data_IF_284860090674
#
_entry.id   IF_284860090674
#
_cell.length_a   1.000
_cell.length_b   1.000
_cell.length_c   1.000
_cell.angle_alpha   90.00
_cell.angle_beta   90.00
_cell.angle_gamma   90.00
#
_symmetry.space_group_name_H-M   'P 1'
#
loop_
_entity.id
_entity.type
_entity.pdbx_description
1 polymer ?
#
# COMPACT_ATOMS: atom_id res chain seq x y z
N UNK A 1 -10.95 11.68 -2.31
CA UNK A 1 -10.27 11.08 -2.79
C UNK A 1 -10.54 10.90 -4.36
N UNK A 2 -9.79 10.48 -5.39
CA UNK A 2 -10.29 10.24 -6.74
C UNK A 2 -9.43 8.81 -7.26
N UNK A 3 -10.44 8.62 -7.78
CA UNK A 3 -10.17 7.14 -8.76
C UNK A 3 -10.31 7.03 -10.06
N UNK A 4 -9.53 7.14 -11.02
CA UNK A 4 -9.74 6.79 -12.27
C UNK A 4 -9.18 5.59 -12.82
N UNK A 5 -10.57 5.11 -13.47
CA UNK A 5 -10.45 3.86 -14.44
C UNK A 5 -9.89 4.28 -16.05
N UNK A 6 -9.04 3.40 -16.73
CA UNK A 6 -8.50 3.52 -18.06
C UNK A 6 -8.20 2.47 -18.78
N UNK A 7 -9.72 2.80 -20.12
CA UNK A 7 -9.94 1.35 -20.57
C UNK A 7 -9.22 1.20 -21.95
N UNK A 8 -9.51 0.22 -22.76
CA UNK A 8 -9.31 0.28 -23.80
C UNK A 8 -9.71 0.82 -25.16
N UNK A 9 -9.79 1.76 -26.02
CA UNK A 9 -10.34 2.53 -26.87
C UNK A 9 -10.90 3.93 -26.31
N UNK A 10 -10.55 3.97 -25.36
CA UNK A 10 -9.98 5.62 -24.68
C UNK A 10 -11.23 6.13 -23.75
N UNK A 11 -11.99 5.20 -23.30
CA UNK A 11 -13.31 5.38 -21.84
C UNK A 11 -12.32 5.73 -20.55
N UNK A 12 -12.57 6.99 -19.88
CA UNK A 12 -12.28 6.82 -18.30
C UNK A 12 -13.14 7.40 -17.76
N UNK A 13 -13.15 6.01 -16.90
CA UNK A 13 -14.42 6.39 -15.70
C UNK A 13 -13.64 7.45 -14.65
N UNK A 14 -14.19 8.90 -14.24
CA UNK A 14 -13.86 9.08 -12.77
C UNK A 14 -14.85 9.28 -12.08
N UNK A 15 -13.77 8.55 -10.44
CA UNK A 15 -15.16 8.66 -9.62
C UNK A 15 -14.32 9.36 -8.33
N UNK A 16 -14.97 10.62 -7.89
CA UNK A 16 -14.58 11.55 -6.77
C UNK A 16 -15.55 11.09 -5.64
N UNK A 17 -14.42 11.02 -4.87
CA UNK A 17 -15.26 11.37 -3.48
C UNK A 17 -15.99 12.54 -2.59
N UNK A 18 -15.43 13.53 -2.75
CA UNK A 18 -15.27 14.61 -2.61
C UNK A 18 -15.83 15.85 -3.71
N UNK A 19 -16.60 16.08 -5.15
CA UNK A 19 -16.88 16.80 -5.51
C UNK A 19 -18.34 16.53 -5.94
N UNK A 20 -19.08 16.97 -6.18
CA UNK A 20 -20.62 16.53 -6.70
C UNK A 20 -21.27 14.97 -5.78
N UNK A 21 -20.83 15.39 -4.93
CA UNK A 21 -21.48 14.20 -4.04
C UNK A 21 -21.95 14.79 -2.74
N UNK A 22 -23.02 14.31 -1.98
CA UNK A 22 -23.67 14.57 -0.89
C UNK A 22 -22.91 14.22 0.35
N UNK A 23 -22.19 14.82 1.09
CA UNK A 23 -21.63 14.92 2.17
C UNK A 23 -22.25 14.81 3.39
N UNK A 24 -23.11 13.22 3.52
CA UNK A 24 -23.52 13.13 3.94
C UNK A 24 -23.25 12.51 5.34
N UNK A 25 -23.35 13.59 6.54
CA UNK A 25 -22.55 12.86 7.74
C UNK A 25 -23.63 11.75 8.32
N UNK A 26 -22.51 10.75 8.23
CA UNK A 26 -22.95 9.50 9.16
C UNK A 26 -23.09 9.80 10.78
N UNK A 27 -24.18 9.74 11.53
CA UNK A 27 -23.78 10.18 13.33
C UNK A 27 -22.44 8.92 13.97
N UNK A 28 -21.89 10.30 14.53
CA UNK A 28 -20.52 9.72 15.28
C UNK A 28 -19.52 9.02 14.51
N UNK A 29 -19.52 9.37 12.81
CA UNK A 29 -18.65 9.50 12.34
C UNK A 29 -17.26 10.17 12.55
N UNK A 30 -16.53 9.71 13.19
CA UNK A 30 -14.70 10.42 13.39
C UNK A 30 -13.73 10.39 12.11
N UNK A 31 -14.33 9.15 11.29
CA UNK A 31 -12.73 8.85 10.26
C UNK A 31 -13.55 8.11 9.11
N UNK A 32 -13.58 8.57 7.79
CA UNK A 32 -13.93 7.61 6.91
C UNK A 32 -12.73 6.52 6.88
N UNK A 33 -12.91 5.43 6.34
CA UNK A 33 -11.38 4.87 5.80
C UNK A 33 -12.34 4.15 4.21
N UNK A 34 -11.82 4.71 3.19
CA UNK A 34 -12.15 3.29 1.36
C UNK A 34 -11.05 2.60 1.90
N UNK A 35 -11.29 1.31 1.23
CA UNK A 35 -10.77 0.43 0.67
C UNK A 35 -10.87 0.39 -0.73
N UNK A 36 -9.61 -0.21 -1.65
CA UNK A 36 -10.07 -0.45 -2.73
C UNK A 36 -9.06 -1.56 -3.02
N UNK A 37 -10.04 -3.02 -2.99
CA UNK A 37 -9.64 -4.58 -2.66
C UNK A 37 -8.64 -4.50 -3.86
N UNK A 38 -7.53 -5.30 -3.88
CA UNK A 38 -6.88 -5.47 -4.74
C UNK A 38 -6.34 -7.11 -4.67
N UNK A 39 -6.97 -7.80 -3.70
CA UNK A 39 -6.73 -9.17 -3.26
C UNK A 39 -6.83 -10.17 -4.35
N UNK A 40 -8.10 -9.64 -5.22
CA UNK A 40 -7.83 -10.49 -6.93
C UNK A 40 -7.95 -9.59 -7.57
N UNK A 41 -6.59 -9.56 -7.90
CA UNK A 41 -6.57 -8.36 -9.69
C UNK A 41 -7.19 -9.18 -10.62
N UNK A 42 -7.15 -10.21 -10.76
CA UNK A 42 -8.05 -11.29 -11.87
C UNK A 42 -9.19 -11.34 -12.26
N UNK A 43 -10.39 -10.74 -10.53
CA UNK A 43 -11.47 -11.17 -10.07
C UNK A 43 -12.26 -10.76 -11.20
N UNK A 44 -13.53 -10.91 -11.26
CA UNK A 44 -14.77 -10.81 -12.24
C UNK A 44 -15.03 -9.26 -11.97
N UNK A 45 -14.30 -8.52 -10.70
CA UNK A 45 -14.96 -6.87 -10.50
C UNK A 45 -14.07 -6.34 -9.64
N UNK A 46 -13.59 -4.73 -9.68
CA UNK A 46 -13.35 -4.08 -8.81
C UNK A 46 -14.22 -3.12 -8.18
N UNK A 47 -14.05 -3.42 -6.53
CA UNK A 47 -14.62 -2.90 -5.75
C UNK A 47 -14.14 -1.59 -4.62
N UNK A 48 -14.78 -0.52 -4.53
CA UNK A 48 -14.06 0.11 -3.45
C UNK A 48 -15.45 0.06 -2.33
N UNK A 49 -14.68 -0.37 -0.89
CA UNK A 49 -15.52 -0.56 0.28
C UNK A 49 -15.38 0.74 1.46
N UNK A 50 -16.78 1.16 1.43
CA UNK A 50 -16.29 2.38 2.74
C UNK A 50 -16.76 2.07 4.40
N UNK A 51 -16.05 2.44 5.06
CA UNK A 51 -16.32 2.01 6.17
C UNK A 51 -16.15 3.39 7.05
N UNK A 52 -16.95 3.77 8.42
CA UNK A 52 -16.44 4.47 9.10
C UNK A 52 -16.10 4.39 10.89
N UNK A 53 -15.50 4.83 11.65
CA UNK A 53 -15.03 5.15 13.19
C UNK A 53 -16.26 5.71 13.26
N UNK A 54 -16.90 4.86 14.61
CA UNK A 54 -18.33 5.04 14.93
C UNK A 54 -17.70 5.75 16.41
N UNK A 55 -18.01 7.10 17.36
CA UNK A 55 -18.16 7.31 18.48
C UNK A 55 -19.13 7.26 19.17
N UNK A 56 -19.56 6.40 20.09
CA UNK A 56 -21.05 5.90 20.61
C UNK A 56 -20.66 6.36 22.14
N UNK A 57 -21.22 6.97 23.18
CA UNK A 57 -21.38 7.66 24.82
C UNK A 57 -21.53 5.89 25.03
N UNK A 58 -21.96 4.92 24.46
CA UNK A 58 -21.93 3.14 24.64
C UNK A 58 -20.52 2.49 24.64
N UNK A 59 -19.13 3.28 24.34
CA UNK A 59 -17.94 2.75 24.50
C UNK A 59 -17.10 3.46 24.97
N UNK A 60 -17.72 4.68 25.69
CA UNK A 60 -16.95 5.79 26.27
C UNK A 60 -15.59 5.47 27.58
N UNK A 61 -16.36 4.64 28.35
CA UNK A 61 -15.62 3.66 29.31
C UNK A 61 -14.95 2.33 28.79
N UNK A 62 -14.82 1.91 27.99
CA UNK A 62 -13.91 1.20 27.20
C UNK A 62 -12.62 1.97 26.30
N UNK A 63 -11.63 1.76 27.50
CA UNK A 63 -9.93 2.65 27.16
C UNK A 63 -9.34 1.08 26.11
N UNK A 64 -9.08 1.70 25.03
CA UNK A 64 -7.81 1.94 24.44
C UNK A 64 -6.48 1.47 24.83
N UNK A 65 -5.37 1.13 24.11
CA UNK A 65 -3.93 1.19 25.08
C UNK A 65 -3.14 2.56 25.36
N UNK A 66 -4.13 3.81 25.08
CA UNK A 66 -3.38 4.71 25.16
C UNK A 66 -4.55 5.10 26.33
N UNK A 67 -5.58 4.73 27.21
CA UNK A 67 -6.02 5.46 27.86
C UNK A 67 -7.38 6.23 27.46
N UNK A 68 -7.44 6.29 26.50
CA UNK A 68 -8.53 7.09 25.85
C UNK A 68 -9.83 5.95 24.93
N UNK A 69 -10.89 6.99 24.90
CA UNK A 69 -11.78 6.31 24.61
C UNK A 69 -11.93 5.51 22.81
N UNK A 70 -12.61 4.34 22.70
CA UNK A 70 -12.04 3.52 21.34
C UNK A 70 -13.28 3.83 20.53
N UNK A 71 -12.84 4.32 19.61
CA UNK A 71 -14.00 4.63 18.37
C UNK A 71 -14.36 3.25 17.42
N UNK A 72 -15.06 2.42 17.59
CA UNK A 72 -15.29 1.31 16.39
C UNK A 72 -15.38 1.38 14.73
N UNK A 73 -14.89 0.70 14.16
CA UNK A 73 -14.76 0.35 12.92
C UNK A 73 -16.49 -0.33 12.17
N UNK A 74 -17.12 0.72 11.54
CA UNK A 74 -18.60 0.15 11.02
C UNK A 74 -18.78 0.07 9.43
N UNK A 75 -19.31 -0.89 9.20
CA UNK A 75 -19.33 -1.15 7.57
C UNK A 75 -20.53 -0.13 6.92
N UNK A 76 -19.79 0.33 6.05
CA UNK A 76 -20.68 1.05 5.13
C UNK A 76 -20.59 0.64 4.40
N UNK A 77 -20.79 1.40 2.62
CA UNK A 77 -21.04 0.57 1.18
C UNK A 77 -20.04 0.26 0.60
N UNK A 78 -20.25 -1.26 -0.27
CA UNK A 78 -19.70 -1.40 -1.48
C UNK A 78 -19.83 -1.04 -2.68
N UNK A 79 -19.06 -0.15 -3.25
CA UNK A 79 -19.54 0.61 -4.46
C UNK A 79 -18.39 -0.39 -5.66
N UNK A 80 -19.20 -0.82 -6.40
CA UNK A 80 -18.89 -1.61 -8.25
C UNK A 80 -18.34 -0.48 -8.68
N UNK A 81 -16.87 -0.50 -8.81
CA UNK A 81 -15.84 0.39 -9.46
C UNK A 81 -15.94 -0.16 -11.13
N UNK A 82 -15.77 -1.52 -11.58
CA UNK A 82 -15.14 -2.17 -12.39
C UNK A 82 -16.16 -3.21 -12.52
N UNK A 83 -17.55 -3.40 -13.37
CA UNK A 83 -17.87 -4.87 -13.51
C UNK A 83 -17.02 -6.18 -14.33
N UNK A 84 -18.06 -7.53 -14.42
CA UNK A 84 -17.22 -8.57 -15.17
C UNK A 84 -16.65 -8.39 -17.15
N UNK A 85 -17.63 -7.32 -17.19
CA UNK A 85 -17.51 -7.11 -18.59
C UNK A 85 -16.66 -5.86 -19.20
N UNK A 86 -16.54 -5.05 -18.02
CA UNK A 86 -15.65 -4.03 -18.27
C UNK A 86 -14.01 -4.32 -18.10
N UNK A 87 -13.80 -5.65 -17.33
CA UNK A 87 -12.47 -6.13 -16.88
C UNK A 87 -11.79 -6.18 -17.66
N UNK A 88 -12.31 -7.09 -18.97
CA UNK A 88 -11.68 -7.32 -20.33
C UNK A 88 -11.06 -6.05 -20.99
N UNK A 89 -11.51 -4.81 -20.96
CA UNK A 89 -11.10 -3.17 -20.97
C UNK A 89 -10.29 -2.70 -20.34
N UNK A 90 -10.13 -2.95 -19.16
CA UNK A 90 -8.90 -2.42 -18.22
C UNK A 90 -7.93 -2.59 -18.50
N UNK A 91 -7.11 -1.23 -19.09
CA UNK A 91 -5.84 -0.98 -18.96
C UNK A 91 -5.52 -0.33 -17.38
N UNK A 92 -5.45 0.25 -17.11
CA UNK A 92 -5.22 0.59 -15.40
C UNK A 92 -5.81 1.41 -14.80
N UNK A 93 -5.59 1.22 -13.94
CA UNK A 93 -6.47 1.89 -12.19
C UNK A 93 -5.59 3.15 -11.67
N UNK A 94 -6.08 4.48 -11.56
CA UNK A 94 -4.71 5.04 -10.64
C UNK A 94 -5.74 5.76 -9.65
N UNK A 95 -5.12 5.41 -8.10
CA UNK A 95 -5.79 6.43 -7.24
C UNK A 95 -5.19 7.21 -6.49
N UNK A 96 -5.57 8.72 -6.36
CA UNK A 96 -5.14 9.75 -6.18
C UNK A 96 -4.22 10.44 -7.07
N UNK A 97 -3.77 9.70 -8.17
CA UNK A 97 -2.74 10.16 -9.56
C UNK A 97 -1.75 8.82 -9.65
N UNK A 98 -1.84 8.05 -8.50
CA UNK A 98 -0.80 7.11 -8.30
C UNK A 98 -1.48 5.91 -9.16
N UNK A 99 -0.97 5.00 -10.36
CA UNK A 99 -1.06 3.85 -10.68
C UNK A 99 -0.80 2.69 -9.84
N UNK A 100 -2.19 1.96 -9.50
CA UNK A 100 -2.46 1.30 -8.55
C UNK A 100 -2.56 -0.33 -8.88
N UNK A 101 -3.31 -0.37 -10.42
CA UNK A 101 -3.45 -1.68 -10.67
C UNK A 101 -2.89 -1.29 -12.49
N UNK A 102 -2.49 -1.81 -13.40
CA UNK A 102 -1.91 -1.80 -14.27
C UNK A 102 -1.93 -2.85 -15.67
N UNK A 103 -2.27 -3.22 -16.61
CA UNK A 103 -2.53 -4.46 -17.58
C UNK A 103 -1.30 -4.36 -18.09
N UNK A 104 -0.47 -5.42 -18.30
CA UNK A 104 0.91 -6.03 -18.84
C UNK A 104 0.61 -6.99 -19.86
N UNK A 105 0.48 -7.25 -20.97
CA UNK A 105 0.69 -8.41 -21.66
C UNK A 105 -0.49 -9.25 -22.20
N UNK A 106 -2.08 -8.70 -21.48
CA UNK A 106 -3.14 -9.52 -21.72
C UNK A 106 -3.54 -9.57 -20.24
N UNK A 107 -2.86 -9.54 -18.82
CA UNK A 107 -3.11 -9.63 -17.56
C UNK A 107 -2.73 -8.14 -16.39
N UNK A 108 -4.07 -8.08 -15.86
CA UNK A 108 -3.41 -7.30 -14.51
C UNK A 108 -2.58 -7.46 -13.44
N UNK A 109 -1.58 -6.50 -13.05
CA UNK A 109 -0.34 -6.40 -12.36
C UNK A 109 -1.08 -5.29 -10.99
N UNK A 110 -0.57 -5.96 -9.91
CA UNK A 110 -1.04 -5.02 -8.62
C UNK A 110 0.32 -4.13 -8.51
N UNK A 111 0.10 -2.99 -8.99
CA UNK A 111 1.30 -1.86 -9.68
C UNK A 111 1.43 -1.10 -8.28
N UNK A 112 0.75 -1.26 -7.36
CA UNK A 112 1.31 -0.98 -5.51
C UNK A 112 1.97 -2.14 -5.38
N UNK A 113 1.85 -2.91 -5.27
CA UNK A 113 2.30 -3.69 -4.40
C UNK A 113 3.80 -4.04 -5.23
N UNK A 114 3.98 -4.49 -6.80
CA UNK A 114 5.54 -4.47 -7.30
C UNK A 114 6.21 -2.92 -7.44
N UNK A 115 5.64 -1.83 -6.86
CA UNK A 115 6.43 -0.25 -6.98
C UNK A 115 6.77 -0.65 -6.00
N UNK A 116 6.38 -1.37 -4.59
CA UNK A 116 6.83 -1.37 -3.07
C UNK A 116 8.12 -2.26 -2.89
N UNK A 117 7.74 -3.65 -3.92
CA UNK A 117 9.08 -4.22 -4.09
C UNK A 117 10.12 -3.80 -4.73
N UNK A 118 10.19 -3.15 -6.00
CA UNK A 118 10.86 -2.49 -6.45
C UNK A 118 11.32 -1.23 -5.97
N UNK A 119 10.97 -0.72 -5.04
CA UNK A 119 11.21 0.39 -3.69
C UNK A 119 12.47 -0.11 -2.92
N UNK A 120 11.64 -1.25 -2.36
CA UNK A 120 12.67 -2.21 -1.02
C UNK A 120 14.35 -2.74 -2.05
N UNK A 121 13.85 -3.28 -3.40
CA UNK A 121 15.19 -3.78 -3.70
C UNK A 121 16.21 -2.41 -4.54
N UNK A 122 15.53 -1.56 -4.78
CA UNK A 122 16.43 -0.57 -5.49
C UNK A 122 16.94 0.68 -4.78
N UNK A 123 16.05 1.13 -3.74
CA UNK A 123 16.30 1.83 -3.38
C UNK A 123 16.53 1.55 -1.42
N UNK A 124 15.85 1.07 -0.57
CA UNK A 124 15.86 0.77 0.74
C UNK A 124 16.66 -0.24 1.15
N UNK A 125 17.01 -1.29 1.09
CA UNK A 125 18.40 -2.16 1.08
C UNK A 125 19.55 -1.64 0.84
N UNK A 126 19.83 -1.10 -0.65
CA UNK A 126 20.75 0.06 -1.20
C UNK A 126 21.57 0.94 0.51
N UNK A 127 20.42 1.81 0.26
CA UNK A 127 20.35 3.15 1.07
C UNK A 127 20.82 2.42 2.77
N UNK A 128 19.86 1.40 2.97
CA UNK A 128 20.64 0.73 4.58
C UNK A 128 21.71 0.30 4.67
N UNK A 129 22.71 -0.38 3.32
CA UNK A 129 23.87 -1.21 3.20
C UNK A 129 24.72 0.12 3.14
N UNK A 130 24.80 1.40 2.28
CA UNK A 130 25.54 2.44 2.06
C UNK A 130 25.37 3.53 3.45
N UNK A 131 24.81 3.44 4.22
CA UNK A 131 24.53 3.82 6.00
C UNK A 131 24.86 3.20 6.53
N UNK A 132 25.05 2.04 6.55
CA UNK A 132 25.63 1.32 7.67
C UNK A 132 26.84 1.50 7.60
N UNK A 133 27.34 1.05 5.83
CA UNK A 133 29.26 1.17 5.76
C UNK A 133 29.84 2.47 6.09
N UNK A 134 29.16 3.37 6.07
CA UNK A 134 29.33 4.96 6.58
C UNK A 134 29.53 4.85 7.71
N UNK A 135 28.44 4.67 8.56
CA UNK A 135 28.77 4.94 9.80
C UNK A 135 29.67 3.85 10.75
N UNK A 136 30.29 2.74 10.62
CA UNK A 136 30.76 1.78 10.82
C UNK A 136 32.07 2.67 10.55
N UNK A 137 32.48 3.14 9.14
CA UNK A 137 34.07 3.29 8.85
C UNK A 137 34.21 4.88 9.70
N UNK A 138 33.26 5.71 10.01
CA UNK A 138 33.15 6.71 11.09
C UNK A 138 33.46 6.39 12.49
N UNK A 139 32.64 5.64 12.67
CA UNK A 139 32.40 5.36 14.56
C UNK A 139 32.63 3.91 14.35
N UNK A 140 33.98 3.16 14.65
CA UNK A 140 34.02 2.11 14.59
C UNK A 140 34.10 0.83 15.91
N UNK A 141 33.72 1.48 17.16
CA UNK A 141 33.59 1.18 18.47
C UNK A 141 32.10 1.44 18.64
N UNK A 142 31.48 1.81 17.65
CA UNK A 142 29.68 1.72 17.50
C UNK A 142 29.47 0.04 17.36
N UNK A 143 28.65 -0.70 18.53
CA UNK A 143 27.86 -2.06 17.64
C UNK A 143 27.07 -1.85 16.78
N UNK A 144 26.85 -2.91 15.65
CA UNK A 144 25.88 -2.45 14.57
C UNK A 144 24.84 -2.37 15.01
N UNK A 145 24.06 -3.35 15.92
CA UNK A 145 22.85 -3.16 16.76
C UNK A 145 22.54 -2.13 17.05
N UNK A 146 23.51 -0.95 17.46
CA UNK A 146 23.48 0.66 17.56
C UNK A 146 22.95 1.58 16.78
N UNK A 147 24.12 1.29 15.28
CA UNK A 147 24.05 1.84 14.14
C UNK A 147 22.52 1.71 13.39
N UNK A 148 22.54 0.35 13.78
CA UNK A 148 20.76 -0.41 13.19
C UNK A 148 19.43 0.39 13.85
N UNK A 149 19.67 0.84 14.53
CA UNK A 149 18.97 1.55 15.39
C UNK A 149 18.33 2.91 15.46
N UNK A 150 19.91 3.55 15.21
CA UNK A 150 19.73 4.96 15.16
C UNK A 150 19.08 4.98 13.81
N UNK A 151 19.30 4.19 12.87
CA UNK A 151 18.51 4.15 11.43
C UNK A 151 17.41 3.98 10.79
N UNK A 152 16.65 3.24 12.30
CA UNK A 152 15.51 2.92 12.25
C UNK A 152 15.45 1.63 11.86
N UNK A 153 16.79 0.52 11.61
CA UNK A 153 16.49 -0.64 10.70
C UNK A 153 16.50 -1.75 11.79
N UNK A 154 15.81 -2.63 11.47
CA UNK A 154 15.75 -3.92 12.24
C UNK A 154 17.42 -4.51 12.42
N UNK A 155 18.51 -4.55 12.63
CA UNK A 155 19.61 -5.28 12.94
C UNK A 155 19.04 -6.92 13.28
N UNK A 156 18.45 -7.62 13.09
CA UNK A 156 18.25 -8.93 12.59
C UNK A 156 18.02 -8.90 11.02
N UNK A 157 17.08 -8.22 10.56
CA UNK A 157 17.53 -8.00 9.01
C UNK A 157 18.30 -7.43 8.40
N UNK A 158 19.34 -6.37 9.28
CA UNK A 158 19.96 -6.63 8.06
C UNK A 158 21.53 -7.19 8.28
N UNK A 159 21.56 -8.19 9.56
CA UNK A 159 22.34 -9.66 9.64
C UNK A 159 22.12 -10.56 8.53
N UNK A 160 20.93 -10.74 7.27
CA UNK A 160 19.94 -11.70 6.75
C UNK A 160 20.82 -10.65 5.41
N UNK A 161 20.27 -9.56 5.70
CA UNK A 161 20.98 -9.11 4.16
C UNK A 161 22.58 -8.56 3.75
N UNK A 162 23.06 -8.46 4.76
CA UNK A 162 24.31 -8.76 4.58
C UNK A 162 24.88 -10.30 4.22
N UNK A 163 24.26 -11.28 4.94
CA UNK A 163 24.80 -12.74 3.89
C UNK A 163 24.08 -13.07 2.92
N UNK A 164 22.79 -12.59 2.45
CA UNK A 164 22.35 -12.51 1.22
C UNK A 164 23.61 -11.76 0.40
N UNK A 165 24.50 -10.93 0.56
CA UNK A 165 24.64 -10.06 -0.25
C UNK A 165 26.33 -11.09 -1.01
N UNK A 166 26.28 -12.48 -0.10
CA UNK A 166 27.64 -13.07 -0.71
C UNK A 166 27.24 -13.65 -1.54
N UNK A 167 25.98 -13.62 -2.41
CA UNK A 167 25.86 -14.96 -3.62
C UNK A 167 25.89 -14.34 -5.11
N UNK A 168 26.06 -12.54 -5.03
CA UNK A 168 25.76 -12.31 -6.21
C UNK A 168 27.07 -12.18 -7.39
N UNK A 169 27.82 -13.55 -7.34
CA UNK A 169 28.49 -14.12 -8.90
C UNK A 169 28.58 -15.23 -9.12
N UNK A 170 28.07 -15.29 -10.42
CA UNK A 170 27.60 -16.64 -11.15
C UNK A 170 26.26 -17.20 -11.12
N UNK A 171 25.34 -17.01 -11.95
CA UNK A 171 23.91 -17.65 -11.99
C UNK A 171 23.04 -17.52 -13.24
N UNK A 172 23.97 -17.45 -14.37
CA UNK A 172 22.95 -17.80 -15.33
C UNK A 172 21.30 -16.87 -15.57
N UNK A 173 21.57 -15.85 -16.87
CA UNK A 173 20.28 -15.91 -17.77
C UNK A 173 19.19 -16.79 -17.95
N UNK A 174 18.29 -17.09 -17.65
CA UNK A 174 16.83 -17.56 -18.26
C UNK A 174 16.23 -16.62 -18.26
N UNK A 175 16.08 -16.70 -19.86
CA UNK A 175 14.92 -15.81 -20.30
C UNK A 175 13.95 -16.80 -20.70
N UNK A 176 12.81 -15.97 -20.08
CA UNK A 176 11.46 -16.62 -20.52
C UNK A 176 10.69 -15.50 -21.62
#
# INVERSE_FOLDING_TARGET
>A
MIIKVYYAGGRIDVFDTDRMTDGVPQPGNLLTNYTLDLSDVNGESLWLCSYYYEAAEAYKDESGPKGLPVARRRDGWSFLIVDADDMQGLNRVTMDGETVLIQVEGELVDAAALSWAYDVAEDIVPKANASLGFSINHNPDNPVSRVCEVMGFPATLMSILCESGGTTTEGSATRF
#
